data_IF_422549048417
#
_entry.id   IF_422549048417
#
_cell.length_a   1.000
_cell.length_b   1.000
_cell.length_c   1.000
_cell.angle_alpha   90.00
_cell.angle_beta   90.00
_cell.angle_gamma   90.00
#
_symmetry.space_group_name_H-M   'P 1'
#
loop_
_entity.id
_entity.type
_entity.pdbx_description
1 polymer ?
#
# COMPACT_ATOMS: atom_id res chain seq x y z
N UNK A 1 -5.18 -0.90 1.85
CA UNK A 1 -6.51 -0.90 1.93
C UNK A 1 -6.59 -0.45 3.97
N UNK A 2 -8.23 0.38 3.90
CA UNK A 2 -8.22 0.42 5.18
C UNK A 2 -9.07 -0.62 5.79
N UNK A 3 -8.81 -1.70 6.59
CA UNK A 3 -9.75 -2.42 7.53
C UNK A 3 -9.84 -2.49 9.10
N UNK A 4 -10.73 -2.86 9.50
CA UNK A 4 -10.58 -2.92 10.85
C UNK A 4 -11.36 -1.49 11.75
N UNK A 5 -11.35 -0.38 10.42
CA UNK A 5 -11.78 0.55 10.86
C UNK A 5 -13.85 1.47 10.84
N UNK A 6 -13.85 0.21 10.36
CA UNK A 6 -15.49 0.18 9.68
C UNK A 6 -16.39 0.19 10.96
N UNK A 7 -16.18 -0.75 12.25
CA UNK A 7 -16.55 -1.10 12.87
C UNK A 7 -16.96 -0.22 14.23
N UNK A 8 -17.51 0.70 14.44
CA UNK A 8 -17.75 1.36 15.60
C UNK A 8 -19.54 1.70 15.75
N UNK A 9 -19.66 1.86 17.29
CA UNK A 9 -21.24 2.90 17.33
C UNK A 9 -21.15 3.58 17.25
N UNK A 10 -21.83 4.41 15.71
CA UNK A 10 -22.36 5.42 15.70
C UNK A 10 -21.58 6.04 14.85
N UNK A 11 -21.56 7.32 14.37
CA UNK A 11 -21.62 8.20 12.99
C UNK A 11 -19.87 8.78 13.78
N UNK A 12 -19.08 8.75 13.20
CA UNK A 12 -17.87 9.03 12.75
C UNK A 12 -18.07 10.92 12.76
N UNK A 13 -17.54 11.65 13.46
CA UNK A 13 -17.36 12.82 12.85
C UNK A 13 -16.25 13.17 12.61
N UNK A 14 -16.20 14.70 11.45
CA UNK A 14 -15.71 14.78 10.67
C UNK A 14 -13.96 14.94 10.70
N UNK A 15 -13.89 15.50 12.12
CA UNK A 15 -12.76 15.48 13.21
C UNK A 15 -12.01 14.79 13.29
N UNK A 16 -12.36 13.60 12.75
CA UNK A 16 -11.88 11.68 12.81
C UNK A 16 -11.86 11.10 11.71
N UNK A 17 -11.67 11.75 10.98
CA UNK A 17 -11.29 11.43 9.06
C UNK A 17 -9.78 12.65 9.18
N UNK A 18 -8.34 11.82 8.58
CA UNK A 18 -7.69 12.97 8.07
C UNK A 18 -7.56 12.43 6.31
N UNK A 19 -7.58 13.81 5.75
CA UNK A 19 -8.04 14.20 4.41
C UNK A 19 -6.87 13.75 4.08
N UNK A 20 -6.42 13.52 2.92
CA UNK A 20 -4.97 13.15 2.34
C UNK A 20 -5.14 14.28 0.69
N UNK A 21 -4.88 14.41 0.17
CA UNK A 21 -4.58 15.54 -0.85
C UNK A 21 -3.81 15.10 -1.83
N UNK A 22 -4.19 15.22 -3.37
CA UNK A 22 -3.02 14.68 -4.24
C UNK A 22 -1.89 14.98 -4.17
N UNK A 23 -1.53 16.25 -3.60
CA UNK A 23 -0.27 16.63 -2.88
C UNK A 23 0.43 15.84 -2.38
N UNK A 24 -0.50 15.20 -0.81
CA UNK A 24 0.33 14.66 -0.14
C UNK A 24 0.54 13.18 -0.59
N UNK A 25 -0.01 12.43 -1.37
CA UNK A 25 -0.08 11.69 -2.04
C UNK A 25 1.24 11.43 -3.16
N UNK A 26 1.13 12.92 -3.77
CA UNK A 26 2.90 12.79 -4.71
C UNK A 26 3.83 12.83 -3.83
N UNK A 27 3.99 13.27 -2.34
CA UNK A 27 5.06 13.78 -1.67
C UNK A 27 5.24 12.15 -1.34
N UNK A 28 4.47 11.42 -1.02
CA UNK A 28 4.81 10.38 -0.41
C UNK A 28 5.64 9.06 -1.46
N UNK A 29 5.03 9.72 -2.24
CA UNK A 29 5.56 8.73 -3.45
C UNK A 29 7.00 9.24 -4.29
N UNK A 30 6.87 10.18 -3.94
CA UNK A 30 8.83 10.94 -4.04
C UNK A 30 9.40 10.51 -3.01
N UNK A 31 8.67 10.34 -2.28
CA UNK A 31 9.72 10.33 -0.53
C UNK A 31 9.91 8.36 -1.06
N UNK A 32 9.07 7.92 -1.71
CA UNK A 32 9.62 6.34 -1.41
C UNK A 32 10.78 6.39 -2.27
N UNK A 33 10.47 6.87 -3.89
CA UNK A 33 11.27 6.40 -4.67
C UNK A 33 12.82 7.55 -4.65
N UNK A 34 12.25 8.14 -3.72
CA UNK A 34 13.92 8.93 -3.77
C UNK A 34 14.71 7.61 -2.67
N UNK A 35 13.92 7.34 -1.62
CA UNK A 35 14.85 5.88 -0.65
C UNK A 35 15.16 4.73 -1.64
N UNK A 36 14.32 4.40 -2.63
CA UNK A 36 14.37 3.33 -3.57
C UNK A 36 16.04 3.68 -4.04
N UNK A 37 16.23 5.15 -5.00
CA UNK A 37 16.87 5.44 -5.57
C UNK A 37 18.61 4.92 -4.73
N UNK A 38 18.22 5.69 -3.34
CA UNK A 38 19.41 5.94 -2.85
C UNK A 38 19.84 4.54 -2.36
N UNK A 39 19.00 3.53 -2.03
CA UNK A 39 19.47 2.50 -2.15
C UNK A 39 19.98 1.68 -2.75
N UNK A 40 19.46 1.94 -4.09
CA UNK A 40 20.35 0.96 -5.25
C UNK A 40 19.64 0.09 -5.40
N UNK A 41 18.77 -0.28 -4.60
CA UNK A 41 17.62 -1.74 -5.04
C UNK A 41 17.27 -2.09 -6.40
N UNK A 42 17.40 -2.66 -7.12
CA UNK A 42 16.67 -2.94 -8.06
C UNK A 42 15.53 -3.46 -8.17
N UNK A 43 14.98 -2.80 -8.77
CA UNK A 43 13.30 -3.17 -8.86
C UNK A 43 12.74 -3.22 -10.46
N UNK A 44 12.81 -4.15 -10.55
CA UNK A 44 12.02 -4.33 -12.09
C UNK A 44 10.55 -4.34 -12.25
N UNK A 45 9.93 -4.61 -11.63
CA UNK A 45 8.50 -4.58 -11.32
C UNK A 45 7.46 -4.07 -10.42
N UNK A 46 6.59 -3.50 -10.73
CA UNK A 46 5.99 -2.85 -9.52
C UNK A 46 4.72 -3.58 -9.59
N UNK A 47 4.06 -4.10 -8.75
CA UNK A 47 2.25 -5.20 -8.51
C UNK A 47 1.56 -3.40 -7.59
N UNK A 48 0.96 -2.94 -8.21
CA UNK A 48 -0.16 -2.54 -6.93
C UNK A 48 -1.71 -2.94 -6.91
N UNK A 49 -1.13 -3.09 -5.87
CA UNK A 49 -2.79 -3.62 -5.32
C UNK A 49 -4.28 -2.58 -5.36
N UNK A 50 -4.55 -3.65 -5.56
CA UNK A 50 -6.45 -3.23 -6.08
C UNK A 50 -7.23 -2.80 -4.53
N UNK A 51 -7.28 -1.92 -4.55
CA UNK A 51 -7.92 -0.82 -5.19
C UNK A 51 -7.01 0.23 -4.84
N UNK A 52 -6.65 0.88 -3.65
CA UNK A 52 -5.79 1.41 -2.86
C UNK A 52 -4.19 1.82 -3.39
N UNK A 53 -3.57 0.68 -3.63
CA UNK A 53 -2.05 0.67 -4.17
C UNK A 53 -1.93 0.94 -5.46
N UNK A 54 -3.28 1.23 -6.32
CA UNK A 54 -3.75 1.28 -8.32
C UNK A 54 -2.38 2.45 -8.50
N UNK A 55 -3.13 3.82 -8.12
CA UNK A 55 -2.75 5.11 -7.98
C UNK A 55 -1.34 5.61 -8.01
N UNK A 56 -0.69 5.18 -6.51
CA UNK A 56 0.27 5.21 -5.98
C UNK A 56 1.25 4.23 -6.59
N UNK A 57 1.08 2.96 -7.38
CA UNK A 57 1.66 1.82 -7.87
C UNK A 57 1.86 2.60 -9.24
N UNK A 58 0.90 3.19 -10.04
CA UNK A 58 1.15 3.91 -11.17
C UNK A 58 2.17 5.19 -10.99
N UNK A 59 1.73 5.76 -10.09
CA UNK A 59 2.97 7.17 -10.19
C UNK A 59 4.40 6.86 -9.55
N UNK A 60 4.49 5.41 -8.64
CA UNK A 60 5.97 5.19 -8.37
C UNK A 60 6.62 4.46 -9.78
N UNK A 61 6.14 3.57 -10.63
CA UNK A 61 6.47 3.13 -11.29
C UNK A 61 7.10 4.04 -12.99
N UNK A 62 6.26 5.01 -12.91
CA UNK A 62 6.74 6.14 -13.57
C UNK A 62 7.43 6.89 -13.10
N UNK A 63 8.20 7.28 -11.72
CA UNK A 63 8.91 7.51 -11.20
C UNK A 63 10.01 6.70 -11.32
N UNK A 64 10.17 5.73 -11.32
CA UNK A 64 11.09 4.62 -11.32
C UNK A 64 11.50 4.13 -12.75
N UNK A 65 10.18 4.81 -13.57
CA UNK A 65 10.72 4.04 -15.20
C UNK A 65 10.52 2.42 -15.23
N UNK A 66 9.94 1.72 -14.43
CA UNK A 66 9.56 0.22 -14.45
C UNK A 66 8.16 0.14 -14.70
N UNK A 67 7.95 -1.24 -14.89
CA UNK A 67 6.79 -1.88 -15.64
C UNK A 67 5.93 -1.81 -14.35
N UNK A 68 4.36 -1.80 -14.58
CA UNK A 68 3.22 -0.97 -14.03
C UNK A 68 2.47 -3.12 -14.38
N UNK A 69 2.06 -3.27 -12.81
CA UNK A 69 1.05 -4.85 -12.79
C UNK A 69 0.08 -4.67 -12.03
N UNK A 70 -1.19 -4.36 -12.31
CA UNK A 70 -2.49 -4.16 -11.53
C UNK A 70 -2.39 -6.03 -10.66
N UNK A 71 -2.92 -5.88 -9.08
CA UNK A 71 -3.03 -6.75 -9.00
C UNK A 71 -4.17 -7.15 -8.10
N UNK A 72 -5.68 -7.79 -8.28
CA UNK A 72 -6.54 -7.68 -7.69
C UNK A 72 -6.55 -8.28 -6.74
N UNK A 73 -6.67 -7.65 -5.23
CA UNK A 73 -6.74 -8.65 -4.14
C UNK A 73 -7.88 -8.31 -3.22
N UNK A 74 -8.71 -8.69 -2.96
CA UNK A 74 -9.93 -9.31 -2.24
C UNK A 74 -9.95 -10.22 -1.66
N UNK A 75 -10.51 -9.89 0.20
CA UNK A 75 -10.98 -10.74 0.70
C UNK A 75 -12.19 -11.03 0.91
N UNK A 76 -13.09 -12.30 0.75
CA UNK A 76 -14.70 -12.15 0.96
C UNK A 76 -14.32 -13.52 1.70
N UNK A 77 -15.60 -13.39 2.71
CA UNK A 77 -15.85 -14.37 3.52
C UNK A 77 -14.45 -14.80 4.51
N UNK A 78 -13.79 -14.36 4.52
CA UNK A 78 -12.51 -14.53 4.91
C UNK A 78 -11.15 -15.39 4.31
N UNK A 79 -11.84 -15.89 2.79
CA UNK A 79 -10.85 -15.86 1.72
C UNK A 79 -10.77 -14.80 1.01
N UNK A 80 -9.03 -15.17 0.33
CA UNK A 80 -8.43 -14.49 -0.03
C UNK A 80 -9.12 -14.46 -1.91
N UNK A 81 -9.61 -13.57 -2.61
CA UNK A 81 -9.37 -13.91 -3.58
C UNK A 81 -8.14 -12.73 -4.77
N UNK A 82 -7.64 -13.42 -5.51
CA UNK A 82 -6.79 -12.70 -6.54
C UNK A 82 -6.56 -13.55 -8.01
N UNK A 83 -6.55 -12.51 -8.80
CA UNK A 83 -6.82 -12.93 -10.52
C UNK A 83 -5.04 -13.14 -11.01
N UNK A 84 -4.00 -12.77 -10.24
CA UNK A 84 -2.99 -12.66 -10.86
C UNK A 84 -1.96 -13.82 -10.50
N UNK A 85 -1.14 -14.47 -11.30
CA UNK A 85 -0.30 -15.89 -10.50
C UNK A 85 0.99 -14.90 -10.07
N UNK A 86 0.81 -14.47 -8.39
CA UNK A 86 1.60 -13.48 -7.87
C UNK A 86 3.01 -14.33 -7.65
N UNK A 87 2.92 -15.65 -7.41
CA UNK A 87 3.76 -16.72 -7.01
C UNK A 87 5.09 -16.19 -8.32
N UNK A 88 4.65 -16.24 -9.23
CA UNK A 88 5.31 -15.48 -10.79
C UNK A 88 6.25 -14.47 -10.50
N UNK A 89 5.80 -13.60 -9.71
CA UNK A 89 6.92 -12.01 -9.70
C UNK A 89 7.34 -12.21 -7.96
N UNK A 90 7.40 -13.84 -7.17
CA UNK A 90 7.94 -14.01 -5.60
C UNK A 90 9.24 -13.81 -5.80
N UNK A 91 10.08 -12.33 -6.41
CA UNK A 91 11.21 -12.33 -6.00
C UNK A 91 11.55 -10.69 -5.42
N UNK A 92 13.05 -10.81 -5.22
CA UNK A 92 13.55 -9.64 -4.32
C UNK A 92 13.54 -7.91 -4.93
N UNK A 93 13.04 -8.42 -6.83
CA UNK A 93 13.15 -6.97 -7.55
C UNK A 93 11.76 -7.10 -8.21
N UNK A 94 10.98 -7.14 -6.88
CA UNK A 94 9.26 -6.86 -7.62
C UNK A 94 8.78 -6.29 -5.99
N UNK A 95 8.07 -5.16 -6.65
CA UNK A 95 7.90 -3.82 -5.38
C UNK A 95 6.38 -4.02 -5.47
N UNK A 96 5.65 -4.50 -4.40
CA UNK A 96 4.51 -4.62 -4.49
C UNK A 96 4.09 -3.34 -3.70
N UNK A 97 2.77 -2.49 -4.17
CA UNK A 97 2.59 -1.36 -3.62
C UNK A 97 1.34 -1.19 -2.98
N UNK A 98 1.36 -0.52 -1.96
CA UNK A 98 -0.15 -0.62 -1.12
C UNK A 98 -0.28 0.87 -0.66
N UNK A 99 -1.71 1.25 -0.78
CA UNK A 99 -1.70 2.81 -0.23
C UNK A 99 -1.58 2.56 1.91
N UNK A 100 -2.04 2.30 2.60
CA UNK A 100 -1.60 1.77 4.05
C UNK A 100 -1.87 0.66 4.49
N UNK A 101 -1.05 0.65 5.33
CA UNK A 101 -0.67 -0.41 6.38
C UNK A 101 -1.71 -0.34 7.86
N UNK A 102 -2.95 -0.57 7.93
CA UNK A 102 -3.51 -0.49 8.74
C UNK A 102 -3.60 -1.69 9.85
N UNK A 103 -4.70 -2.78 9.40
CA UNK A 103 -4.21 -4.02 10.50
C UNK A 103 -2.60 -4.94 10.20
N UNK A 104 -2.68 -4.72 9.03
CA UNK A 104 -1.46 -5.68 8.31
C UNK A 104 -1.66 -6.95 7.62
N UNK A 105 -3.30 -7.28 7.49
CA UNK A 105 -3.75 -8.45 7.00
C UNK A 105 -3.55 -8.83 5.86
N UNK A 106 -3.25 -7.81 5.08
CA UNK A 106 -3.11 -7.94 3.23
C UNK A 106 -1.87 -7.68 3.14
N UNK A 107 -0.66 -7.23 4.22
CA UNK A 107 0.51 -7.52 4.11
C UNK A 107 1.06 -8.99 4.52
N UNK A 108 0.65 -9.30 5.21
CA UNK A 108 0.64 -10.74 5.72
C UNK A 108 0.10 -11.59 4.78
N UNK A 109 -0.42 -11.82 4.28
CA UNK A 109 -1.67 -12.13 3.03
C UNK A 109 -0.51 -12.44 2.02
N UNK A 110 -0.16 -11.37 1.37
CA UNK A 110 0.81 -11.10 0.26
C UNK A 110 2.16 -12.03 0.65
N UNK A 111 2.70 -11.78 2.19
CA UNK A 111 4.18 -12.33 2.17
C UNK A 111 3.92 -13.92 2.87
N UNK A 112 2.87 -14.52 2.81
CA UNK A 112 2.60 -15.54 3.07
C UNK A 112 2.89 -16.37 1.30
N UNK A 113 1.82 -15.83 0.41
CA UNK A 113 1.67 -15.76 -0.97
C UNK A 113 3.64 -16.13 -1.54
N UNK A 114 3.74 -14.82 -1.53
CA UNK A 114 5.31 -14.36 -1.80
C UNK A 114 6.57 -13.72 -1.22
N UNK A 115 6.73 -14.82 -0.14
CA UNK A 115 7.90 -14.08 0.74
C UNK A 115 9.15 -13.03 0.58
N UNK A 116 9.31 -13.26 -0.45
CA UNK A 116 10.80 -12.69 -1.53
C UNK A 116 10.26 -11.02 -1.92
N UNK A 117 8.82 -10.47 -2.33
CA UNK A 117 8.98 -9.76 -2.56
C UNK A 117 9.44 -8.58 -1.56
N UNK A 118 9.52 -6.99 -2.18
CA UNK A 118 9.52 -6.26 -1.40
C UNK A 118 7.89 -5.15 -1.31
N UNK A 119 7.92 -4.64 -0.17
CA UNK A 119 6.71 -4.53 0.12
C UNK A 119 6.83 -2.79 1.02
N UNK A 120 5.90 -1.97 0.22
CA UNK A 120 5.56 -0.25 0.37
C UNK A 120 4.15 -0.11 0.64
N UNK A 121 4.16 0.93 1.08
CA UNK A 121 3.11 1.59 1.76
C UNK A 121 3.37 2.58 1.86
N UNK A 122 2.47 4.00 1.26
CA UNK A 122 2.33 5.47 1.02
C UNK A 122 2.48 5.83 2.97
N UNK A 123 1.20 4.94 3.59
CA UNK A 123 1.04 5.18 5.33
C UNK A 123 1.27 3.93 6.05
N UNK A 124 1.72 4.06 7.14
CA UNK A 124 2.77 2.55 8.07
C UNK A 124 2.02 3.00 9.28
N UNK A 125 0.72 2.60 10.03
CA UNK A 125 0.09 2.91 11.25
C UNK A 125 0.87 1.60 12.08
N UNK A 126 1.47 0.25 11.87
CA UNK A 126 2.22 -0.84 12.35
C UNK A 126 3.29 -0.64 12.43
N UNK A 127 3.78 -0.48 13.69
CA UNK A 127 5.58 -0.21 13.88
C UNK A 127 5.82 -1.40 14.27
N UNK A 128 5.20 -2.76 14.08
CA UNK A 128 5.56 -4.16 14.13
C UNK A 128 5.59 -4.48 12.92
N UNK A 129 5.30 -3.62 11.84
CA UNK A 129 5.85 -4.37 10.38
C UNK A 129 6.88 -3.66 9.99
N UNK A 130 8.04 -4.29 9.75
CA UNK A 130 9.31 -3.53 9.08
C UNK A 130 8.93 -3.97 7.69
N UNK A 131 8.05 -2.60 6.49
CA UNK A 131 7.79 -2.03 5.41
C UNK A 131 9.70 -1.93 4.74
N UNK A 132 9.73 -2.81 3.34
CA UNK A 132 10.92 -2.30 2.75
C UNK A 132 11.24 -0.81 2.36
N UNK A 133 10.44 -0.07 2.11
CA UNK A 133 9.66 1.48 2.29
C UNK A 133 8.25 1.74 2.73
N UNK A 134 8.36 2.91 2.57
CA UNK A 134 6.91 3.74 3.30
C UNK A 134 7.02 5.27 2.80
N UNK A 135 5.76 5.70 2.79
CA UNK A 135 6.32 7.56 3.12
C UNK A 135 6.32 8.01 4.31
N UNK A 136 5.01 7.71 5.17
CA UNK A 136 5.01 8.63 6.53
C UNK A 136 4.43 7.54 7.43
N UNK A 137 4.68 7.25 9.35
CA UNK A 137 4.74 7.04 9.55
C UNK A 137 3.48 7.28 10.20
N UNK A 138 2.12 6.64 10.86
CA UNK A 138 1.05 6.91 11.41
C UNK A 138 0.47 6.03 12.88
N UNK A 139 2.26 5.75 13.67
CA UNK A 139 1.52 4.57 14.47
C UNK A 139 0.67 5.06 15.70
N UNK A 140 0.08 4.21 15.91
CA UNK A 140 -1.14 4.15 16.93
C UNK A 140 -2.20 5.44 16.38
N UNK A 141 -2.36 5.75 15.50
CA UNK A 141 -3.47 6.53 14.99
C UNK A 141 -4.56 5.76 14.53
N UNK A 142 -5.80 5.88 14.86
CA UNK A 142 -6.93 5.46 14.94
C UNK A 142 -7.95 6.35 13.96
N UNK A 143 -7.51 7.53 13.05
CA UNK A 143 -8.20 8.27 12.65
C UNK A 143 -8.25 7.12 11.41
N UNK A 144 -9.59 7.51 10.47
CA UNK A 144 -9.65 6.91 8.87
C UNK A 144 -9.25 8.33 8.05
N UNK A 145 -8.10 7.23 7.13
CA UNK A 145 -7.58 8.15 6.22
C UNK A 145 -8.17 8.52 5.21
N UNK A 146 -8.95 9.30 4.73
CA UNK A 146 -9.91 9.87 3.34
C UNK A 146 -8.91 10.31 2.04
N UNK A 147 -9.09 8.85 1.42
CA UNK A 147 -7.94 9.63 0.61
C UNK A 147 -8.42 10.01 -0.93
N UNK A 148 -7.43 10.87 -2.25
CA UNK A 148 -8.20 11.82 -3.19
C UNK A 148 -9.14 10.73 -4.07
N UNK A 149 -8.68 9.42 -3.85
CA UNK A 149 -9.74 8.83 -5.03
C UNK A 149 -10.68 8.04 -4.69
N UNK A 150 -10.60 7.82 -3.14
CA UNK A 150 -12.02 7.50 -2.43
C UNK A 150 -13.26 8.12 -2.85
N UNK A 151 -13.20 9.59 -3.26
CA UNK A 151 -13.85 10.43 -3.60
C UNK A 151 -14.82 10.20 -4.05
N UNK A 152 -16.44 10.50 -3.88
CA UNK A 152 -17.73 9.72 -4.86
C UNK A 152 -18.57 11.10 -5.68
#
# INVERSE_FOLDING_TARGET
MQVGKKHFDGPKLVSETIKKSWLDIEQEVMTIAERIKFKQDKIEVILGLSRGGLIPGVMLSHALNVPFIPVVWQTRDGNVQWTNHLQVYDKPTTLVVDDLIDSGETFYQIKDVAPNVKYCALYNKQYSIALDYWGSTLYNEDRWLDFPWEKV
#
